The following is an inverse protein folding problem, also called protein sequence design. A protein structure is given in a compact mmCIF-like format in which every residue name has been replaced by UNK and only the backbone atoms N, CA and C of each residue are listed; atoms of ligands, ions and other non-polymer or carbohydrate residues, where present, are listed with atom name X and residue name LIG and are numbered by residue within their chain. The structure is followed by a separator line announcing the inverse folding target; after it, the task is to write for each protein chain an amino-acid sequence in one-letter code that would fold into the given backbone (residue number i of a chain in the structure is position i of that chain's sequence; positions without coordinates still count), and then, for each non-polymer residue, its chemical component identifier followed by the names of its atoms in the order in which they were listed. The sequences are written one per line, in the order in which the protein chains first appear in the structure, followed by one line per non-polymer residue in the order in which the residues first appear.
data_IF_993353004427
#
_entry.id   IF_993353004427
#
_cell.length_a   1.000
_cell.length_b   1.000
_cell.length_c   1.000
_cell.angle_alpha   90.00
_cell.angle_beta   90.00
_cell.angle_gamma   90.00
#
_symmetry.space_group_name_H-M   'P 1'
#
loop_
_entity.id
_entity.type
_entity.pdbx_description
1 polymer ?
#
# COMPACT_ATOMS: atom_id res chain seq x y z
N UNK A 1 -45.93 -24.11 21.52
CA UNK A 1 -46.97 -25.30 20.77
C UNK A 1 -46.24 -24.23 19.52
N UNK A 2 -46.14 -25.48 18.20
CA UNK A 2 -45.44 -24.82 16.84
C UNK A 2 -46.81 -24.18 16.01
N UNK A 3 -46.14 -23.04 15.54
CA UNK A 3 -46.70 -23.00 14.16
C UNK A 3 -46.10 -22.33 13.35
N UNK A 4 -44.92 -22.96 12.22
CA UNK A 4 -45.54 -22.84 11.00
C UNK A 4 -44.73 -22.04 10.08
N UNK A 5 -43.83 -22.81 9.48
CA UNK A 5 -43.43 -22.51 8.52
C UNK A 5 -43.93 -21.51 7.53
N UNK A 6 -43.41 -20.90 6.54
CA UNK A 6 -43.52 -20.69 5.75
C UNK A 6 -42.27 -20.33 4.02
N UNK A 7 -42.25 -20.84 4.05
CA UNK A 7 -40.87 -20.64 3.09
C UNK A 7 -41.81 -20.39 1.57
N UNK A 8 -41.61 -18.64 1.20
CA UNK A 8 -42.32 -18.47 -0.24
C UNK A 8 -40.70 -18.16 -1.21
N UNK A 9 -40.57 -19.24 -2.50
CA UNK A 9 -39.39 -19.22 -3.53
C UNK A 9 -40.54 -18.63 -4.67
N UNK A 10 -40.09 -17.26 -5.26
CA UNK A 10 -39.97 -17.23 -6.40
C UNK A 10 -38.91 -17.24 -7.60
N UNK A 11 -39.52 -18.88 -8.10
CA UNK A 11 -38.64 -18.87 -9.82
C UNK A 11 -38.84 -17.94 -10.57
N UNK A 12 -38.42 -16.82 -11.44
CA UNK A 12 -38.80 -16.87 -12.70
C UNK A 12 -37.96 -17.24 -13.63
N UNK A 13 -38.65 -17.54 -14.37
CA UNK A 13 -38.26 -18.70 -15.61
C UNK A 13 -37.12 -17.58 -16.70
N UNK A 14 -36.46 -18.58 -17.50
CA UNK A 14 -35.36 -18.37 -18.60
C UNK A 14 -36.01 -17.82 -19.94
N UNK A 15 -35.62 -16.69 -20.12
CA UNK A 15 -35.96 -16.83 -21.64
C UNK A 15 -34.71 -17.02 -22.56
N UNK A 16 -34.56 -18.04 -23.12
CA UNK A 16 -33.79 -18.31 -24.19
C UNK A 16 -33.79 -18.01 -25.01
N UNK A 17 -32.73 -17.28 -26.06
CA UNK A 17 -32.99 -16.45 -27.31
C UNK A 17 -31.75 -18.09 -27.63
N UNK A 18 -32.63 -18.59 -28.26
CA UNK A 18 -31.94 -19.98 -29.47
C UNK A 18 -31.56 -19.03 -30.50
N UNK A 19 -30.17 -19.23 -30.99
CA UNK A 19 -29.53 -19.59 -32.64
C UNK A 19 -29.16 -20.70 -32.75
N UNK A 20 -29.33 -21.48 -34.04
CA UNK A 20 -28.84 -22.58 -34.30
C UNK A 20 -27.09 -22.89 -34.28
N UNK A 21 -27.10 -24.05 -33.82
CA UNK A 21 -25.63 -25.14 -34.20
C UNK A 21 -25.72 -24.71 -35.77
N UNK A 22 -24.08 -25.03 -36.00
CA UNK A 22 -23.28 -25.61 -37.13
C UNK A 22 -22.09 -26.38 -36.49
N UNK A 23 -21.87 -27.41 -37.07
CA UNK A 23 -20.58 -28.17 -36.41
C UNK A 23 -19.62 -27.85 -37.60
N UNK A 24 -18.54 -27.14 -37.65
CA UNK A 24 -17.18 -27.41 -38.32
C UNK A 24 -16.04 -27.87 -38.30
N UNK A 25 -15.61 -28.77 -37.93
CA UNK A 25 -14.16 -29.12 -37.51
C UNK A 25 -13.27 -28.34 -38.56
N UNK A 26 -12.67 -27.50 -38.60
CA UNK A 26 -10.66 -27.56 -39.50
C UNK A 26 -10.16 -26.42 -38.24
N UNK A 27 -8.75 -26.87 -39.23
CA UNK A 27 -7.57 -26.70 -38.35
C UNK A 27 -7.17 -24.98 -38.57
N UNK A 28 -6.14 -24.75 -37.38
CA UNK A 28 -5.54 -23.48 -37.81
C UNK A 28 -5.43 -22.45 -38.93
N UNK A 29 -5.91 -21.10 -38.43
CA UNK A 29 -4.95 -19.88 -39.13
C UNK A 29 -5.35 -18.97 -38.42
N UNK A 30 -3.77 -18.67 -37.54
CA UNK A 30 -3.77 -17.06 -36.55
C UNK A 30 -4.42 -16.34 -37.09
N UNK A 31 -5.57 -15.50 -36.65
CA UNK A 31 -6.18 -14.23 -36.46
C UNK A 31 -5.83 -13.63 -35.28
N UNK A 32 -4.61 -13.15 -35.69
CA UNK A 32 -4.34 -11.63 -35.04
C UNK A 32 -5.58 -10.78 -34.33
N UNK A 33 -6.14 -10.94 -33.77
CA UNK A 33 -7.21 -10.32 -32.87
C UNK A 33 -6.53 -9.04 -32.25
N UNK A 34 -5.48 -8.16 -32.77
CA UNK A 34 -5.28 -6.94 -32.50
C UNK A 34 -6.98 -6.79 -31.61
N UNK A 35 -7.07 -6.83 -30.46
CA UNK A 35 -7.82 -6.59 -29.75
C UNK A 35 -7.20 -4.71 -29.73
N UNK A 36 -8.03 -3.82 -30.22
CA UNK A 36 -7.90 -2.80 -29.60
C UNK A 36 -8.23 -2.95 -28.42
N UNK A 37 -6.83 -2.97 -27.85
CA UNK A 37 -6.71 -2.23 -26.11
C UNK A 37 -7.69 -0.92 -26.53
N UNK A 38 -8.76 -0.47 -25.85
CA UNK A 38 -9.69 0.68 -25.85
C UNK A 38 -8.82 1.12 -24.51
N UNK A 39 -7.66 2.67 -25.13
CA UNK A 39 -6.73 3.04 -24.04
C UNK A 39 -8.14 4.14 -23.26
N UNK A 40 -8.57 3.09 -22.69
CA UNK A 40 -8.87 2.96 -21.15
C UNK A 40 -8.33 4.35 -20.37
N UNK A 41 -8.86 5.28 -20.78
CA UNK A 41 -7.62 6.56 -20.22
C UNK A 41 -7.48 6.10 -18.77
N UNK A 42 -6.77 5.60 -18.22
CA UNK A 42 -6.02 5.05 -17.27
C UNK A 42 -6.01 6.43 -15.91
N UNK A 43 -6.81 6.22 -15.18
CA UNK A 43 -7.05 7.36 -14.07
C UNK A 43 -5.26 7.83 -14.23
N UNK A 44 -5.00 8.97 -13.66
CA UNK A 44 -3.84 9.48 -13.56
C UNK A 44 -3.87 9.85 -11.65
N UNK A 45 -2.54 10.43 -11.40
CA UNK A 45 -2.76 10.99 -10.10
C UNK A 45 -2.85 12.16 -10.04
N UNK A 46 -2.96 12.97 -10.94
CA UNK A 46 -3.25 14.54 -11.26
C UNK A 46 -4.03 14.92 -10.30
N UNK A 47 -5.28 14.72 -10.30
CA UNK A 47 -6.58 14.92 -9.20
C UNK A 47 -6.40 14.62 -7.73
N UNK A 48 -5.50 13.52 -7.39
CA UNK A 48 -5.26 13.07 -6.18
C UNK A 48 -3.92 14.25 -5.71
N UNK A 49 -2.84 14.67 -6.52
CA UNK A 49 -2.29 15.91 -5.38
C UNK A 49 -2.73 17.03 -5.67
N UNK A 50 -3.82 17.41 -6.42
CA UNK A 50 -4.98 18.14 -5.77
C UNK A 50 -5.33 18.22 -4.72
N UNK A 51 -5.78 16.98 -3.87
CA UNK A 51 -6.03 17.22 -2.68
C UNK A 51 -5.41 18.08 -1.49
N UNK A 52 -6.36 18.66 -0.60
CA UNK A 52 -5.82 19.43 0.55
C UNK A 52 -5.06 19.08 1.23
N UNK A 53 -5.39 17.83 2.27
CA UNK A 53 -5.27 17.10 3.03
C UNK A 53 -5.01 15.46 3.05
N UNK A 54 -4.86 14.86 3.48
CA UNK A 54 -4.42 13.66 4.38
C UNK A 54 -5.51 12.27 4.12
N UNK A 55 -6.86 13.10 4.62
CA UNK A 55 -7.98 12.43 4.56
C UNK A 55 -8.65 12.04 3.54
N UNK A 56 -8.83 13.70 2.32
CA UNK A 56 -9.20 13.28 1.24
C UNK A 56 -8.50 12.32 0.05
N UNK A 57 -7.01 12.67 1.14
CA UNK A 57 -6.12 11.68 -0.20
C UNK A 57 -6.49 10.25 -0.30
N UNK A 58 -6.44 10.00 1.26
CA UNK A 58 -6.80 8.38 1.40
C UNK A 58 -8.32 7.92 0.94
N UNK A 59 -9.33 8.42 0.79
CA UNK A 59 -10.59 8.18 0.46
C UNK A 59 -10.74 8.55 -1.15
N UNK A 60 -9.74 9.24 -1.95
CA UNK A 60 -9.31 9.28 -3.23
C UNK A 60 -8.83 7.90 -3.17
N UNK A 61 -7.69 7.72 -2.45
CA UNK A 61 -6.73 6.06 -3.04
C UNK A 61 -7.71 5.22 -3.12
N UNK A 62 -8.61 4.87 -1.69
CA UNK A 62 -9.70 4.31 -1.38
C UNK A 62 -10.77 3.66 -2.58
N UNK A 63 -11.15 4.57 -3.57
CA UNK A 63 -11.91 5.18 -4.21
C UNK A 63 -11.82 4.84 -5.48
N UNK A 64 -10.34 4.92 -6.20
CA UNK A 64 -9.66 5.24 -6.98
C UNK A 64 -8.51 4.62 -7.79
N UNK A 65 -7.76 4.62 -6.64
CA UNK A 65 -6.55 3.71 -6.86
C UNK A 65 -6.02 2.55 -7.39
N UNK A 66 -7.34 1.28 -7.26
CA UNK A 66 -6.98 -0.06 -8.03
C UNK A 66 -7.46 0.92 -9.54
N UNK A 67 -8.16 1.36 -9.85
CA UNK A 67 -7.76 1.91 -11.50
C UNK A 67 -6.98 2.84 -11.99
N UNK A 68 -5.87 3.24 -11.13
CA UNK A 68 -4.61 3.70 -11.76
C UNK A 68 -3.85 2.60 -11.89
N UNK A 69 -2.98 2.82 -13.49
CA UNK A 69 -2.18 1.99 -13.85
C UNK A 69 -1.03 1.49 -12.48
N UNK A 70 -1.28 0.21 -12.29
CA UNK A 70 -0.20 -0.38 -10.95
C UNK A 70 1.36 0.48 -10.98
N UNK A 71 1.73 0.31 -12.51
CA UNK A 71 3.32 1.04 -12.26
C UNK A 71 3.37 2.80 -12.09
N UNK A 72 2.58 3.25 -12.50
CA UNK A 72 2.55 4.86 -11.93
C UNK A 72 2.00 4.98 -10.74
N UNK A 73 1.22 4.04 -9.35
CA UNK A 73 0.79 3.85 -8.55
C UNK A 73 2.38 3.09 -7.60
N UNK A 74 2.82 2.52 -8.25
CA UNK A 74 3.59 1.47 -7.52
C UNK A 74 5.12 2.90 -7.31
N UNK A 75 5.06 3.31 -8.50
CA UNK A 75 6.29 4.59 -8.66
C UNK A 75 6.14 5.53 -7.92
N UNK A 76 5.10 6.07 -7.72
CA UNK A 76 4.21 7.14 -6.76
C UNK A 76 4.70 6.91 -5.31
N UNK A 77 4.01 5.46 -4.90
CA UNK A 77 3.98 5.18 -4.00
C UNK A 77 5.53 5.16 -2.93
N UNK A 78 6.71 4.62 -4.03
CA UNK A 78 8.06 4.52 -3.67
C UNK A 78 9.07 5.56 -3.45
N UNK A 79 7.98 6.24 -4.43
CA UNK A 79 8.60 8.10 -4.44
C UNK A 79 8.16 8.57 -3.24
N UNK A 80 7.30 8.86 -3.02
CA UNK A 80 7.07 10.02 -2.16
C UNK A 80 7.06 9.09 -1.07
N UNK A 81 6.95 8.07 -0.31
CA UNK A 81 7.24 7.89 0.87
C UNK A 81 8.84 7.05 1.54
N UNK A 82 9.56 7.65 0.45
CA UNK A 82 10.74 7.17 1.02
C UNK A 82 10.96 8.90 1.53
N UNK A 83 11.77 8.10 3.26
CA UNK A 83 11.89 9.09 3.89
C UNK A 83 13.96 9.76 3.22
N UNK A 84 13.14 11.38 3.30
CA UNK A 84 14.23 12.33 3.28
C UNK A 84 14.66 12.89 4.41
N UNK A 85 16.12 12.42 4.55
CA UNK A 85 17.02 12.86 5.52
C UNK A 85 17.38 11.62 6.59
N UNK A 86 18.35 12.05 7.61
CA UNK A 86 19.04 11.17 8.04
C UNK A 86 17.49 10.23 8.85
N UNK A 87 17.72 9.63 9.62
CA UNK A 87 16.96 8.91 10.48
C UNK A 87 17.90 8.67 11.93
N UNK A 88 17.54 9.38 13.18
CA UNK A 88 18.20 9.15 14.11
C UNK A 88 17.10 8.11 15.65
N UNK A 89 17.82 8.21 16.34
CA UNK A 89 17.25 7.55 17.37
C UNK A 89 16.42 6.24 17.12
N UNK A 90 16.76 5.35 16.36
CA UNK A 90 16.15 4.23 16.01
C UNK A 90 16.05 3.47 17.51
N UNK A 91 14.96 3.15 17.70
CA UNK A 91 14.12 1.97 19.23
C UNK A 91 12.72 1.08 18.27
N UNK A 92 12.97 0.59 19.20
CA UNK A 92 11.36 -0.51 18.92
C UNK A 92 11.56 -1.44 17.62
N UNK A 93 12.34 -2.53 17.10
CA UNK A 93 12.30 -2.83 15.67
C UNK A 93 11.52 -4.50 16.07
N UNK A 94 10.74 -4.01 14.83
CA UNK A 94 10.18 -5.36 14.98
C UNK A 94 10.47 -6.12 13.32
N UNK A 95 10.24 -7.24 13.03
CA UNK A 95 11.17 -7.87 11.91
C UNK A 95 9.84 -8.91 11.66
N UNK A 96 9.62 -9.40 10.52
CA UNK A 96 8.84 -9.94 9.97
C UNK A 96 9.09 -10.29 8.15
N UNK A 97 9.22 -11.39 7.54
CA UNK A 97 9.44 -12.20 6.64
C UNK A 97 8.46 -12.02 5.91
N UNK A 98 8.35 -11.46 4.50
CA UNK A 98 7.31 -10.95 3.34
C UNK A 98 6.46 -12.33 3.64
N UNK A 99 6.54 -13.42 3.50
CA UNK A 99 5.85 -14.29 3.40
C UNK A 99 4.87 -14.39 4.53
N UNK A 100 5.19 -14.65 5.55
CA UNK A 100 4.29 -13.80 6.89
C UNK A 100 3.76 -12.29 6.90
N UNK A 101 4.20 -11.56 6.23
CA UNK A 101 3.70 -10.06 6.32
C UNK A 101 2.21 -10.30 5.32
N UNK A 102 2.50 -11.32 3.89
CA UNK A 102 1.62 -11.67 2.93
C UNK A 102 0.42 -11.63 3.42
N UNK A 103 0.23 -12.96 4.49
CA UNK A 103 -1.18 -13.78 5.36
C UNK A 103 -1.59 -12.59 5.91
N UNK A 104 -0.76 -11.54 6.38
CA UNK A 104 -1.65 -10.55 6.96
C UNK A 104 -2.12 -9.48 6.05
N UNK A 105 -1.71 -8.82 5.36
CA UNK A 105 -1.88 -8.43 4.28
C UNK A 105 -3.09 -8.50 3.20
N UNK A 106 -3.01 -10.15 3.25
CA UNK A 106 -3.57 -10.95 1.92
C UNK A 106 -3.62 -10.21 0.59
N UNK A 107 -4.86 -9.94 0.00
CA UNK A 107 -5.07 -9.38 -1.25
C UNK A 107 -5.58 -8.01 -1.02
N UNK A 108 -5.50 -6.97 -0.22
CA UNK A 108 -6.02 -5.82 0.50
C UNK A 108 -4.96 -5.08 -0.70
N UNK A 109 -5.35 -3.75 -1.29
CA UNK A 109 -4.59 -2.62 -1.59
C UNK A 109 -4.86 -1.53 -1.26
N UNK A 110 -5.55 -0.62 -1.47
CA UNK A 110 -6.04 0.71 -0.83
C UNK A 110 -7.47 0.56 -0.27
N UNK A 111 -7.89 -0.85 0.18
CA UNK A 111 -9.41 -0.25 1.13
C UNK A 111 -8.63 -1.04 2.27
N UNK A 112 -7.80 -1.01 2.77
CA UNK A 112 -7.02 -1.58 3.84
C UNK A 112 -5.95 -1.08 4.18
N UNK A 113 -5.56 -1.16 5.28
CA UNK A 113 -4.10 -0.06 6.46
C UNK A 113 -3.29 -1.55 6.91
N UNK A 114 -2.35 -1.54 7.34
CA UNK A 114 -1.15 -2.15 8.28
C UNK A 114 -0.93 -1.18 9.09
N UNK A 115 -1.76 -1.50 10.22
CA UNK A 115 -1.44 -0.85 11.59
C UNK A 115 -0.41 -1.11 12.67
N UNK A 116 0.41 -0.52 13.00
CA UNK A 116 1.25 -0.92 14.27
C UNK A 116 0.85 -0.59 15.36
N UNK A 117 0.70 -2.24 16.10
CA UNK A 117 0.54 -1.93 17.55
C UNK A 117 1.67 -1.53 18.45
N UNK A 118 1.29 -1.42 19.35
CA UNK A 118 2.75 -0.63 20.05
C UNK A 118 2.48 -0.88 21.48
N UNK A 119 3.26 -0.23 22.52
CA UNK A 119 3.34 -0.37 23.88
C UNK A 119 4.68 0.33 24.22
N UNK A 120 4.84 1.32 25.08
CA UNK A 120 5.98 1.35 25.71
C UNK A 120 7.35 1.71 24.51
N UNK A 121 6.82 2.50 23.55
CA UNK A 121 8.22 2.50 21.73
C UNK A 121 8.70 1.12 21.42
N UNK A 122 7.44 -0.13 21.84
CA UNK A 122 8.21 -1.42 21.27
C UNK A 122 6.87 -1.74 20.41
N UNK A 123 7.14 -2.50 19.36
CA UNK A 123 5.91 -2.46 17.86
C UNK A 123 5.60 -3.82 18.99
N UNK A 124 4.72 -4.32 19.62
CA UNK A 124 4.45 -5.94 19.75
C UNK A 124 4.08 -6.40 18.76
N UNK A 125 2.89 -6.00 17.25
CA UNK A 125 2.21 -6.34 16.60
C UNK A 125 1.74 -5.67 15.17
N UNK A 126 1.34 -6.34 14.04
CA UNK A 126 0.77 -5.60 12.95
C UNK A 126 -0.47 -6.55 12.91
N UNK A 127 -1.51 -5.46 12.27
CA UNK A 127 -3.14 -5.52 12.18
C UNK A 127 -3.73 -5.01 11.19
N UNK A 128 -4.19 -5.58 10.30
CA UNK A 128 -5.09 -4.90 9.34
C UNK A 128 -6.51 -3.85 10.29
N UNK A 129 -6.66 -2.58 9.45
CA UNK A 129 -7.84 -1.57 10.02
C UNK A 129 -8.46 -1.59 8.66
N UNK A 130 -9.34 -1.01 8.29
CA UNK A 130 -10.28 -0.71 7.28
C UNK A 130 -10.11 1.24 7.00
N UNK A 131 -9.35 2.14 8.01
CA UNK A 131 -9.20 2.94 8.19
C UNK A 131 -8.43 3.99 8.00
N UNK A 132 -7.77 4.67 7.21
CA UNK A 132 -6.33 5.42 7.57
C UNK A 132 -6.59 6.47 8.56
N UNK A 133 -7.32 7.08 8.91
CA UNK A 133 -7.98 7.74 9.87
C UNK A 133 -9.28 6.87 10.91
N UNK A 134 -8.85 6.69 11.83
CA UNK A 134 -9.85 6.41 13.41
C UNK A 134 -10.04 6.66 14.44
N UNK A 135 -10.68 6.83 15.76
CA UNK A 135 -10.87 7.09 17.02
C UNK A 135 -10.47 5.85 17.42
N UNK A 136 -10.22 4.76 16.79
CA UNK A 136 -9.49 3.57 17.78
C UNK A 136 -8.21 3.30 17.58
N UNK A 137 -7.17 2.85 18.74
CA UNK A 137 -5.68 2.01 18.00
C UNK A 137 -5.13 2.81 17.98
N UNK A 138 -5.06 4.40 19.20
CA UNK A 138 -3.74 5.05 19.16
C UNK A 138 -3.05 6.09 18.70
N UNK A 139 -1.81 6.67 18.34
CA UNK A 139 -1.15 7.05 17.60
C UNK A 139 -1.25 6.32 16.05
N UNK A 140 -1.51 6.87 15.23
CA UNK A 140 -2.30 5.70 13.79
C UNK A 140 -0.91 5.66 12.79
N UNK A 141 0.17 4.70 13.74
CA UNK A 141 1.01 4.47 12.26
C UNK A 141 0.80 3.30 11.37
N UNK A 142 0.42 4.10 10.26
CA UNK A 142 -0.58 2.65 9.04
C UNK A 142 0.29 2.95 8.07
N UNK A 143 0.28 1.90 7.23
CA UNK A 143 0.94 1.95 5.98
C UNK A 143 -0.32 1.12 4.86
N UNK A 144 -0.37 1.98 3.84
CA UNK A 144 -0.93 1.14 2.74
C UNK A 144 -0.07 -0.10 2.57
N UNK A 145 -1.25 -1.04 2.49
CA UNK A 145 -0.57 -2.58 1.91
C UNK A 145 -0.53 -2.28 0.44
N UNK A 146 -0.45 -1.44 -0.75
CA UNK A 146 0.13 -1.01 -1.59
C UNK A 146 1.33 -1.04 -1.52
N UNK A 147 1.95 0.33 -0.48
CA UNK A 147 3.32 0.30 -0.09
C UNK A 147 4.55 -1.14 0.09
N UNK A 148 3.69 -1.84 0.68
CA UNK A 148 4.33 -2.97 1.54
C UNK A 148 4.33 -3.60 0.20
N UNK A 149 3.38 -3.83 -0.85
CA UNK A 149 3.67 -4.73 -1.69
C UNK A 149 5.05 -4.23 -2.78
N UNK A 150 4.76 -3.19 -3.09
CA UNK A 150 5.66 -2.28 -3.94
C UNK A 150 6.85 -2.32 -3.16
N UNK A 151 7.18 -2.65 -1.82
CA UNK A 151 8.76 -2.85 -1.25
C UNK A 151 8.52 -4.16 -1.21
N UNK A 152 8.04 -5.04 -1.13
CA UNK A 152 7.97 -6.47 -1.71
C UNK A 152 8.82 -6.61 -2.93
N UNK A 153 7.99 -6.37 -3.58
CA UNK A 153 8.54 -6.52 -5.28
C UNK A 153 9.97 -5.37 -5.53
N UNK A 154 10.06 -4.46 -5.40
CA UNK A 154 11.74 -3.81 -5.35
C UNK A 154 12.42 -4.13 -4.81
N UNK A 155 12.55 -4.11 -3.50
CA UNK A 155 13.44 -4.40 -2.21
C UNK A 155 13.39 -5.79 -1.92
N UNK A 156 12.34 -6.48 -1.90
CA UNK A 156 12.20 -7.82 -1.45
C UNK A 156 12.76 -8.79 -2.57
N UNK A 157 12.73 -8.45 -3.98
CA UNK A 157 11.94 -9.14 -5.64
C UNK A 157 11.34 -10.07 -5.11
N UNK A 158 10.18 -10.24 -4.35
CA UNK A 158 9.34 -10.57 -4.01
C UNK A 158 9.38 -12.14 -3.44
N UNK A 159 10.99 -12.35 -3.02
CA UNK A 159 11.27 -13.77 -2.17
C UNK A 159 10.62 -13.28 -0.84
N UNK A 160 9.73 -14.67 0.01
CA UNK A 160 8.83 -14.67 1.17
C UNK A 160 10.05 -14.69 2.07
N UNK A 161 11.56 -14.87 1.99
CA UNK A 161 12.59 -14.63 2.79
C UNK A 161 13.14 -13.21 3.30
N UNK A 162 12.28 -12.43 2.61
CA UNK A 162 13.16 -11.07 2.58
C UNK A 162 12.27 -10.15 4.02
N UNK A 163 13.02 -9.97 4.35
CA UNK A 163 12.77 -9.00 5.95
C UNK A 163 12.16 -7.72 5.71
N UNK A 164 11.48 -7.95 6.70
CA UNK A 164 10.59 -5.95 6.51
C UNK A 164 11.20 -5.71 8.20
N UNK A 165 11.46 -4.69 8.54
CA UNK A 165 12.00 -4.11 9.50
C UNK A 165 11.30 -2.80 9.75
N UNK A 166 10.77 -3.14 10.71
CA UNK A 166 9.94 -1.65 10.96
C UNK A 166 10.37 -1.60 12.39
N UNK A 167 10.57 0.01 12.50
CA UNK A 167 11.22 0.51 14.14
C UNK A 167 10.99 1.89 13.77
N UNK A 168 10.71 2.50 15.58
CA UNK A 168 10.62 3.73 16.09
C UNK A 168 11.79 4.56 15.23
N UNK A 169 11.64 5.93 14.94
CA UNK A 169 12.83 6.91 14.64
C UNK A 169 12.74 8.54 14.68
N UNK A 170 13.03 9.30 14.53
CA UNK A 170 13.11 10.59 14.13
C UNK A 170 13.68 10.82 12.76
N UNK A 171 13.17 11.35 12.13
CA UNK A 171 13.48 11.79 11.07
C UNK A 171 14.17 13.64 11.54
N UNK A 172 15.30 13.66 11.38
CA UNK A 172 16.23 14.91 11.37
C UNK A 172 15.59 16.19 11.42
N UNK A 173 15.33 17.05 12.23
CA UNK A 173 14.11 18.12 12.89
C UNK A 173 12.62 17.93 12.35
N UNK A 174 12.54 16.68 12.52
CA UNK A 174 11.35 16.52 12.97
C UNK A 174 10.65 16.60 14.72
N UNK A 175 9.49 17.08 15.01
CA UNK A 175 8.93 17.07 16.13
C UNK A 175 8.58 15.60 17.08
N UNK A 176 7.94 14.80 16.33
CA UNK A 176 7.48 13.66 16.92
C UNK A 176 8.19 12.50 15.57
N UNK A 177 7.93 11.64 17.02
CA UNK A 177 9.16 9.90 16.15
C UNK A 177 7.63 9.39 15.00
N UNK A 178 8.35 8.94 13.87
CA UNK A 178 7.60 7.94 13.07
C UNK A 178 8.08 7.06 12.92
N UNK A 179 7.07 5.76 12.34
CA UNK A 179 7.57 4.40 12.34
C UNK A 179 8.07 4.87 10.58
N UNK A 180 9.32 4.14 10.64
CA UNK A 180 9.89 3.44 9.56
C UNK A 180 10.12 2.42 9.19
N UNK A 181 9.87 2.02 7.80
CA UNK A 181 10.23 0.17 7.38
C UNK A 181 11.39 0.65 6.15
N UNK A 182 12.17 -0.73 6.39
CA UNK A 182 13.18 -1.39 6.01
C UNK A 182 13.17 -2.60 5.60
N UNK A 183 13.28 -3.09 3.60
CA UNK A 183 13.31 -4.18 3.26
C UNK A 183 14.90 -4.62 3.50
N UNK A 184 15.54 -5.75 3.94
CA UNK A 184 16.41 -6.45 3.84
C UNK A 184 17.60 -5.64 4.47
N UNK A 185 17.26 -4.37 5.29
CA UNK A 185 18.03 -3.49 5.69
C UNK A 185 19.36 -4.11 7.09
N UNK A 186 20.06 -3.50 6.96
CA UNK A 186 21.38 -4.14 8.39
C UNK A 186 20.73 -2.88 9.51
N UNK A 187 20.30 -3.69 10.57
CA UNK A 187 19.89 -3.41 11.76
C UNK A 187 20.44 -2.51 12.74
N UNK A 188 21.71 -2.63 12.56
CA UNK A 188 23.09 -2.68 13.64
C UNK A 188 23.98 -1.10 12.56
N UNK A 189 23.50 -1.11 11.84
CA UNK A 189 24.09 0.31 10.67
C UNK A 189 23.79 1.25 10.32
N UNK A 190 24.49 2.91 10.57
CA UNK A 190 24.29 3.75 10.24
C UNK A 190 24.07 3.93 8.50
N UNK A 191 23.21 4.53 7.65
CA UNK A 191 22.65 3.96 6.58
C UNK A 191 24.00 4.30 5.70
N UNK A 192 24.51 2.42 4.66
CA UNK A 192 25.61 2.77 3.80
C UNK A 192 25.16 2.91 3.00
N UNK A 193 25.64 3.54 1.77
CA UNK A 193 25.35 3.72 0.72
C UNK A 193 24.62 2.92 -0.38
N UNK A 194 25.05 1.71 0.25
CA UNK A 194 24.49 0.52 -0.65
C UNK A 194 23.23 -0.07 0.23
N UNK A 195 22.89 0.45 0.90
CA UNK A 195 21.71 -0.35 1.78
C UNK A 195 20.40 0.27 1.26
N UNK A 196 19.48 -0.36 1.25
CA UNK A 196 17.92 -0.21 1.32
C UNK A 196 17.45 1.14 1.95
N UNK A 197 16.93 2.32 1.33
CA UNK A 197 16.01 3.10 1.94
C UNK A 197 15.22 2.87 2.60
N UNK A 198 15.27 3.86 3.49
CA UNK A 198 13.53 3.45 4.66
C UNK A 198 12.57 4.33 3.95
N UNK A 199 11.64 3.99 4.33
CA UNK A 199 9.89 4.49 4.04
C UNK A 199 9.15 4.76 5.36
N UNK A 200 8.09 5.67 5.36
CA UNK A 200 7.16 6.89 6.18
C UNK A 200 6.11 5.15 6.04
N UNK A 201 5.22 5.43 7.49
CA UNK A 201 3.82 5.19 7.29
C UNK A 201 3.04 6.23 6.97
N UNK A 202 2.85 7.02 6.03
CA UNK A 202 2.19 8.14 5.55
C UNK A 202 1.47 7.86 4.67
N UNK A 203 0.06 8.42 4.62
CA UNK A 203 -0.32 8.01 3.11
C UNK A 203 -0.39 9.12 2.64
N UNK A 204 0.11 10.14 2.89
CA UNK A 204 1.25 11.23 1.96
C UNK A 204 2.58 12.08 2.60
N UNK A 205 3.56 11.66 2.61
CA UNK A 205 5.08 12.30 2.98
C UNK A 205 4.43 13.60 3.26
N UNK A 206 4.44 13.61 4.60
CA UNK A 206 3.65 14.80 5.12
C UNK A 206 4.23 16.22 5.10
N UNK A 207 4.01 16.87 4.86
CA UNK A 207 4.81 18.93 4.38
C UNK A 207 5.93 19.05 5.40
N UNK A 208 6.30 18.14 6.48
CA UNK A 208 7.02 18.22 7.45
C UNK A 208 8.22 17.63 6.29
N UNK A 209 8.30 17.04 5.58
CA UNK A 209 9.98 16.68 4.45
C UNK A 209 9.98 17.67 3.20
N UNK A 210 8.87 19.05 3.21
CA UNK A 210 8.99 19.59 2.34
C UNK A 210 9.35 20.83 2.46
N UNK A 211 10.24 20.83 3.94
CA UNK A 211 11.05 22.03 3.95
C UNK A 211 12.55 21.68 4.72
N UNK A 212 13.31 21.73 3.69
CA UNK A 212 15.01 21.63 4.26
C UNK A 212 15.22 22.84 4.00
N UNK A 213 15.29 24.31 5.39
CA UNK A 213 15.45 25.00 5.06
C UNK A 213 16.94 25.21 4.20
N UNK A 214 17.19 26.09 3.33
CA UNK A 214 18.65 25.92 2.67
C UNK A 214 19.46 26.82 3.59
N UNK A 215 18.78 27.73 4.33
CA UNK A 215 19.24 28.43 4.95
C UNK A 215 20.19 28.01 6.13
N UNK A 216 20.86 27.55 6.10
CA UNK A 216 21.44 27.27 7.87
C UNK A 216 23.46 27.64 7.31
N UNK A 217 23.25 28.96 7.00
CA UNK A 217 24.53 29.63 7.28
C UNK A 217 25.96 28.79 6.94
N UNK A 218 26.54 28.85 5.56
CA UNK A 218 28.00 29.03 5.23
C UNK A 218 28.83 29.60 6.50
N UNK A 219 30.01 28.38 7.21
CA UNK A 219 30.85 29.33 8.09
C UNK A 219 31.60 30.04 7.25
N UNK A 220 31.76 31.04 8.46
CA UNK A 220 32.67 32.19 8.41
C UNK A 220 34.00 31.98 8.10
#
# INVERSE_FOLDING_TARGET
MKKCTLILMFILTITACKKEKEESTTVATETNVDTLASKSDSLTLDDYYKLPNTEEKAKWLKQYGDKVKRKVLEEAVLRDHKVKGTLTDQKGKYVITWGNLKKIIKNHGYDAYLNIEHKDNKIDTLKMVSEYISKEGGPYYRFSTALIRSLAKEYGKNNDNAEFHFSFAMIDKSGEPVVAIQVNGNPNNTQSANETPYFDYSTDPSKKDQNPNPNINKPL
#
